data_IF_733435469131
#
_entry.id   IF_733435469131
#
_cell.length_a   1.000
_cell.length_b   1.000
_cell.length_c   1.000
_cell.angle_alpha   90.00
_cell.angle_beta   90.00
_cell.angle_gamma   90.00
#
_symmetry.space_group_name_H-M   'P 1'
#
loop_
_entity.id
_entity.type
_entity.pdbx_description
1 polymer ?
#
# COMPACT_ATOMS: atom_id res chain seq x y z
N UNK A 1 -52.19 -55.81 -44.41
CA UNK A 1 -51.78 -54.33 -44.39
C UNK A 1 -51.90 -53.40 -43.19
N UNK A 2 -51.19 -53.38 -42.31
CA UNK A 2 -50.79 -52.79 -41.08
C UNK A 2 -49.47 -52.78 -40.86
N UNK A 3 -48.50 -51.38 -41.30
CA UNK A 3 -47.33 -51.26 -40.51
C UNK A 3 -47.16 -50.82 -39.25
N UNK A 4 -46.47 -51.30 -38.31
CA UNK A 4 -46.18 -50.25 -37.09
C UNK A 4 -44.72 -50.10 -36.86
N UNK A 5 -44.24 -48.99 -37.09
CA UNK A 5 -42.91 -48.13 -36.90
C UNK A 5 -42.15 -48.26 -35.89
N UNK A 6 -40.98 -48.95 -36.07
CA UNK A 6 -40.10 -48.61 -34.91
C UNK A 6 -39.54 -47.66 -34.76
N UNK A 7 -39.48 -46.60 -33.73
CA UNK A 7 -39.28 -45.44 -33.71
C UNK A 7 -37.53 -45.57 -32.86
N UNK A 8 -36.29 -45.64 -33.63
CA UNK A 8 -35.74 -45.53 -32.77
C UNK A 8 -35.18 -44.07 -32.20
N UNK A 9 -35.43 -44.03 -30.71
CA UNK A 9 -34.84 -42.60 -30.04
C UNK A 9 -32.68 -42.64 -30.14
N UNK A 10 -32.79 -41.68 -31.06
CA UNK A 10 -31.51 -40.99 -30.55
C UNK A 10 -31.38 -39.81 -29.36
N UNK A 11 -30.64 -40.50 -28.45
CA UNK A 11 -30.11 -39.50 -27.39
C UNK A 11 -29.34 -38.78 -27.61
N UNK A 12 -29.35 -37.67 -28.16
CA UNK A 12 -27.90 -36.88 -28.22
C UNK A 12 -27.69 -36.33 -26.51
N UNK A 13 -26.34 -36.91 -26.33
CA UNK A 13 -25.89 -36.27 -24.87
C UNK A 13 -25.12 -34.56 -25.27
N UNK A 14 -25.75 -33.88 -25.69
CA UNK A 14 -24.71 -32.60 -25.26
C UNK A 14 -24.13 -32.46 -23.78
N UNK A 15 -22.80 -32.74 -24.01
CA UNK A 15 -21.73 -32.16 -22.96
C UNK A 15 -21.35 -30.84 -23.02
N UNK A 16 -21.94 -29.92 -22.09
CA UNK A 16 -21.77 -28.67 -21.76
C UNK A 16 -20.72 -28.68 -20.56
N UNK A 17 -19.57 -28.89 -21.05
CA UNK A 17 -18.75 -28.35 -20.37
C UNK A 17 -18.35 -26.96 -19.70
N UNK A 18 -19.31 -26.78 -19.01
CA UNK A 18 -18.99 -25.26 -18.20
C UNK A 18 -17.67 -25.16 -17.59
N UNK A 19 -16.43 -24.77 -17.57
CA UNK A 19 -15.71 -24.40 -16.77
C UNK A 19 -15.80 -23.93 -15.39
N UNK A 20 -15.90 -24.90 -14.67
CA UNK A 20 -16.20 -24.59 -13.28
C UNK A 20 -15.03 -23.83 -12.59
N UNK A 21 -15.61 -22.01 -12.69
CA UNK A 21 -14.62 -21.04 -12.02
C UNK A 21 -14.99 -21.24 -10.64
N UNK A 22 -14.18 -21.91 -9.74
CA UNK A 22 -14.07 -22.06 -8.39
C UNK A 22 -13.82 -20.58 -7.79
N UNK A 23 -15.11 -19.83 -7.89
CA UNK A 23 -15.01 -18.53 -7.67
C UNK A 23 -14.99 -18.59 -5.76
N UNK A 24 -13.58 -18.53 -5.24
CA UNK A 24 -13.68 -18.37 -4.20
C UNK A 24 -13.63 -16.82 -3.42
N UNK A 25 -15.16 -16.96 -2.95
CA UNK A 25 -15.40 -15.73 -2.28
C UNK A 25 -14.86 -16.10 -0.97
N UNK A 26 -13.63 -16.28 0.06
CA UNK A 26 -13.27 -15.56 0.96
C UNK A 26 -13.44 -14.57 1.78
N UNK A 27 -15.05 -14.11 1.69
CA UNK A 27 -15.77 -13.61 3.28
C UNK A 27 -15.41 -14.58 4.39
N UNK A 28 -13.67 -14.96 5.05
CA UNK A 28 -13.49 -15.27 5.82
C UNK A 28 -14.15 -14.98 7.15
N UNK A 29 -14.52 -15.56 8.07
CA UNK A 29 -14.71 -15.48 9.45
C UNK A 29 -12.83 -15.03 10.14
N UNK A 30 -12.65 -13.95 9.49
CA UNK A 30 -11.28 -13.46 10.35
C UNK A 30 -11.53 -12.40 11.12
N UNK A 31 -11.03 -12.50 12.57
CA UNK A 31 -10.84 -11.98 13.79
C UNK A 31 -10.51 -10.80 13.48
N UNK A 32 -11.08 -9.59 13.85
CA UNK A 32 -11.59 -8.24 13.77
C UNK A 32 -10.47 -7.81 14.84
N UNK A 33 -10.09 -8.46 15.53
CA UNK A 33 -9.31 -7.77 16.73
C UNK A 33 -7.55 -8.19 15.94
N UNK A 34 -6.68 -7.30 16.42
CA UNK A 34 -5.30 -7.37 16.03
C UNK A 34 -4.80 -8.45 16.39
N UNK A 35 -3.80 -9.26 15.49
CA UNK A 35 -3.24 -10.40 16.20
C UNK A 35 -2.13 -9.82 17.08
N UNK A 36 -1.75 -9.91 18.10
CA UNK A 36 -0.68 -9.24 19.11
C UNK A 36 0.20 -10.60 19.22
N UNK A 37 0.21 -11.90 18.77
CA UNK A 37 0.57 -12.75 18.79
C UNK A 37 1.83 -12.30 18.14
N UNK A 38 3.46 -12.42 18.73
CA UNK A 38 4.42 -12.68 18.02
C UNK A 38 4.34 -13.52 17.37
N UNK A 39 4.42 -13.50 15.32
CA UNK A 39 4.43 -14.43 14.88
C UNK A 39 6.63 -14.81 14.64
N UNK A 40 6.65 -16.29 14.17
CA UNK A 40 8.17 -16.21 14.24
C UNK A 40 8.10 -16.10 12.62
N UNK A 41 9.10 -15.48 12.38
CA UNK A 41 9.59 -14.46 11.04
C UNK A 41 9.90 -15.59 10.06
N UNK A 42 10.13 -16.53 10.19
CA UNK A 42 10.23 -17.93 9.61
C UNK A 42 9.69 -18.59 9.14
N UNK A 43 8.38 -18.63 9.67
CA UNK A 43 6.84 -18.97 8.78
C UNK A 43 6.63 -18.08 7.86
N UNK A 44 7.31 -16.62 7.90
CA UNK A 44 6.42 -15.82 7.10
C UNK A 44 7.27 -16.08 4.98
N UNK A 45 6.28 -15.57 4.36
CA UNK A 45 6.61 -15.60 2.89
C UNK A 45 7.57 -14.43 2.99
N UNK A 46 8.63 -15.22 2.35
CA UNK A 46 10.16 -13.30 1.89
C UNK A 46 10.39 -13.24 0.43
N UNK A 47 9.68 -14.16 -0.31
CA UNK A 47 10.00 -14.02 -1.79
C UNK A 47 8.69 -12.95 -2.48
N UNK A 48 7.60 -13.02 -1.61
CA UNK A 48 6.54 -11.84 -1.76
C UNK A 48 6.06 -11.25 -0.88
N UNK A 49 5.33 -10.06 -1.12
CA UNK A 49 4.88 -9.35 -0.18
C UNK A 49 2.96 -9.18 -0.63
N UNK A 50 2.31 -8.99 0.74
CA UNK A 50 1.03 -8.59 0.63
C UNK A 50 0.71 -7.23 0.42
N UNK A 51 -0.28 -7.04 -0.09
CA UNK A 51 -0.70 -5.75 -0.35
C UNK A 51 -1.98 -5.65 0.48
N UNK A 52 -2.50 -4.48 1.18
CA UNK A 52 -3.34 -3.73 1.88
C UNK A 52 -3.42 -2.61 1.49
N UNK A 53 -4.80 -2.30 0.97
CA UNK A 53 -5.60 -1.07 -0.27
C UNK A 53 -6.14 -0.69 1.04
N UNK A 54 -6.20 0.18 1.08
CA UNK A 54 -6.88 1.10 2.32
C UNK A 54 -8.78 1.97 1.55
N UNK A 55 -9.62 1.15 1.51
CA UNK A 55 -10.79 1.77 0.35
C UNK A 55 -11.75 2.46 1.07
N UNK A 56 -12.38 3.07 0.75
CA UNK A 56 -13.26 3.80 1.66
C UNK A 56 -14.66 4.56 0.86
N UNK A 57 -14.62 5.07 -0.36
CA UNK A 57 -15.76 5.79 -1.50
C UNK A 57 -16.22 4.47 -2.27
N UNK A 58 -17.68 4.23 -2.01
CA UNK A 58 -18.56 3.60 -3.10
C UNK A 58 -18.15 4.35 -4.90
N UNK A 59 -17.68 5.41 -5.00
CA UNK A 59 -17.65 5.79 -6.13
C UNK A 59 -16.23 5.55 -6.71
N UNK A 60 -15.01 5.23 -5.60
CA UNK A 60 -13.77 4.21 -6.25
C UNK A 60 -14.12 3.11 -6.31
N UNK A 61 -15.02 2.37 -6.35
CA UNK A 61 -15.30 0.94 -6.44
C UNK A 61 -14.47 0.38 -7.73
N UNK A 62 -15.27 1.13 -9.18
CA UNK A 62 -14.16 0.71 -10.16
C UNK A 62 -13.06 0.75 -10.10
N UNK A 63 -12.16 1.88 -9.97
CA UNK A 63 -10.88 2.08 -9.89
C UNK A 63 -10.51 1.09 -8.77
N UNK A 64 -10.94 0.85 -7.61
CA UNK A 64 -10.19 0.09 -7.12
C UNK A 64 -10.01 -1.80 -7.58
N UNK A 65 -10.92 -2.10 -8.26
CA UNK A 65 -11.07 -3.01 -9.00
C UNK A 65 -9.79 -3.20 -10.29
N UNK A 66 -9.42 -1.73 -10.87
CA UNK A 66 -8.39 -1.93 -11.67
C UNK A 66 -7.01 -2.32 -10.80
N UNK A 67 -7.42 -1.16 -9.36
CA UNK A 67 -5.72 -1.20 -9.21
C UNK A 67 -5.50 -2.36 -8.07
N UNK A 68 -6.55 -3.35 -7.79
CA UNK A 68 -6.44 -4.57 -7.13
C UNK A 68 -6.14 -5.73 -8.31
N UNK A 69 -6.72 -5.25 -9.12
CA UNK A 69 -6.15 -6.65 -10.47
C UNK A 69 -5.16 -6.20 -10.54
N UNK A 70 -4.35 -4.72 -11.32
CA UNK A 70 -2.63 -4.27 -11.53
C UNK A 70 -2.00 -5.06 -10.32
N UNK A 71 -2.03 -4.83 -8.71
CA UNK A 71 -1.54 -5.84 -7.93
C UNK A 71 -1.23 -6.72 -8.06
N UNK A 72 -2.73 -7.54 -8.30
CA UNK A 72 -2.84 -9.16 -8.19
C UNK A 72 -1.88 -9.89 -9.27
N UNK A 73 -1.83 -9.17 -10.63
CA UNK A 73 -1.23 -9.37 -11.72
C UNK A 73 0.40 -9.55 -11.21
N UNK A 74 0.96 -8.82 -10.26
CA UNK A 74 2.42 -8.80 -9.86
C UNK A 74 3.14 -9.83 -9.02
N UNK A 75 4.53 -10.45 -10.06
CA UNK A 75 5.35 -11.63 -9.57
C UNK A 75 5.90 -11.32 -7.87
N UNK A 76 5.86 -10.18 -7.56
CA UNK A 76 6.30 -9.75 -6.24
C UNK A 76 4.86 -9.65 -5.13
N UNK A 77 3.76 -9.65 -5.54
CA UNK A 77 2.16 -9.72 -4.93
C UNK A 77 2.37 -11.10 -4.56
N UNK A 78 1.41 -11.92 -3.23
CA UNK A 78 1.25 -13.10 -2.94
C UNK A 78 -0.09 -12.76 -2.75
N UNK A 79 -0.81 -11.73 -2.15
CA UNK A 79 -1.96 -11.33 -1.42
C UNK A 79 -2.53 -10.42 -1.33
N UNK A 80 -3.53 -9.91 -2.42
CA UNK A 80 -4.37 -8.35 -1.95
C UNK A 80 -5.40 -8.57 -0.98
N UNK A 81 -5.24 -7.80 -0.09
CA UNK A 81 -6.21 -7.17 0.80
C UNK A 81 -6.71 -6.33 0.83
N UNK A 82 -8.20 -5.97 0.19
CA UNK A 82 -9.31 -4.70 0.44
C UNK A 82 -9.49 -4.40 2.04
N UNK A 83 -8.88 -3.50 2.43
CA UNK A 83 -9.80 -2.90 3.68
C UNK A 83 -10.72 -1.84 3.41
N UNK A 84 -12.03 -2.53 3.38
CA UNK A 84 -13.15 -1.29 3.06
C UNK A 84 -13.59 -0.85 4.57
N UNK A 85 -13.03 0.09 5.15
CA UNK A 85 -13.36 1.45 6.06
C UNK A 85 -14.55 1.97 6.21
N UNK A 86 -15.84 1.54 5.37
CA UNK A 86 -16.83 2.69 5.30
C UNK A 86 -17.88 1.79 5.99
N UNK A 87 -18.37 1.81 7.03
CA UNK A 87 -19.26 0.91 7.33
C UNK A 87 -20.25 1.50 7.46
N UNK A 88 -20.77 2.29 6.50
CA UNK A 88 -22.31 2.82 6.33
C UNK A 88 -22.25 2.12 4.72
N UNK A 89 -21.51 1.12 4.34
CA UNK A 89 -22.18 0.67 2.94
C UNK A 89 -22.55 -0.16 3.02
N UNK A 90 -24.02 -0.86 2.75
CA UNK A 90 -24.66 -1.63 2.54
C UNK A 90 -23.75 -3.31 1.91
N UNK A 91 -24.49 -3.81 2.73
CA UNK A 91 -23.65 -5.51 2.48
C UNK A 91 -23.87 -5.89 0.91
N UNK A 92 -24.82 -5.83 0.56
CA UNK A 92 -25.23 -6.09 -0.76
C UNK A 92 -24.42 -4.97 -1.85
N UNK A 93 -23.74 -3.57 -1.71
CA UNK A 93 -23.17 -3.68 -2.68
C UNK A 93 -21.26 -4.21 -2.26
N UNK A 94 -20.83 -4.32 -1.28
CA UNK A 94 -19.87 -5.34 -1.11
C UNK A 94 -20.10 -6.88 -1.71
N UNK A 95 -20.89 -7.46 -1.68
CA UNK A 95 -21.52 -8.53 -2.71
C UNK A 95 -20.96 -8.43 -3.49
N UNK A 96 -21.33 -7.46 -4.36
CA UNK A 96 -21.23 -7.29 -5.60
C UNK A 96 -19.86 -6.82 -6.17
N UNK A 97 -19.80 -6.14 -5.40
CA UNK A 97 -18.31 -5.49 -5.87
C UNK A 97 -17.04 -6.46 -5.56
N UNK A 98 -17.44 -7.82 -4.53
CA UNK A 98 -16.20 -8.53 -4.04
C UNK A 98 -16.63 -9.74 -5.44
N UNK A 99 -17.51 -9.67 -6.19
CA UNK A 99 -17.82 -10.81 -7.46
C UNK A 99 -16.50 -10.04 -8.73
N UNK A 100 -16.01 -9.07 -8.45
CA UNK A 100 -15.24 -8.67 -9.65
C UNK A 100 -13.82 -8.07 -8.63
N UNK A 101 -13.52 -8.43 -8.26
CA UNK A 101 -12.23 -7.93 -6.84
C UNK A 101 -11.50 -9.17 -7.28
N UNK A 102 -10.24 -8.56 -7.59
CA UNK A 102 -9.11 -9.55 -7.58
C UNK A 102 -8.62 -9.26 -6.12
N UNK A 103 -9.44 -9.40 -5.15
CA UNK A 103 -8.65 -9.07 -3.54
C UNK A 103 -9.56 -10.01 -2.55
N UNK A 104 -9.21 -10.27 -1.36
CA UNK A 104 -9.46 -10.06 -0.51
C UNK A 104 -10.55 -9.43 0.78
N UNK A 105 -11.17 -9.28 0.80
CA UNK A 105 -12.12 -7.70 1.60
C UNK A 105 -12.23 -8.38 3.13
N UNK A 106 -11.90 -7.30 3.64
CA UNK A 106 -11.72 -7.17 5.34
C UNK A 106 -12.65 -5.86 5.74
N UNK A 107 -13.51 -6.51 6.63
CA UNK A 107 -14.16 -5.08 6.87
C UNK A 107 -14.06 -4.77 8.62
N UNK A 108 -13.25 -3.69 8.66
CA UNK A 108 -12.65 -3.73 9.99
C UNK A 108 -14.33 -2.76 10.92
N UNK A 109 -14.20 -2.87 11.96
CA UNK A 109 -15.21 -1.99 13.02
C UNK A 109 -15.66 -0.62 12.89
N UNK A 110 -14.78 -0.09 12.57
CA UNK A 110 -14.69 1.33 12.11
C UNK A 110 -13.85 1.93 11.02
N UNK A 111 -14.27 3.06 10.79
CA UNK A 111 -13.50 3.56 9.62
C UNK A 111 -11.60 4.49 10.05
N UNK A 112 -11.81 4.02 10.90
CA UNK A 112 -9.94 4.32 11.93
C UNK A 112 -9.14 4.19 10.84
N UNK A 113 -8.00 5.29 10.57
CA UNK A 113 -6.86 5.19 9.82
C UNK A 113 -6.08 3.80 9.99
N UNK A 114 -6.20 3.52 11.66
CA UNK A 114 -4.79 2.51 12.41
C UNK A 114 -5.38 1.23 11.81
N UNK A 115 -6.30 0.94 11.35
CA UNK A 115 -6.44 -0.52 10.83
C UNK A 115 -5.46 -0.77 9.58
N UNK A 116 -5.47 -0.36 9.18
CA UNK A 116 -4.32 -0.42 8.01
C UNK A 116 -3.37 -0.67 8.23
N UNK A 117 -2.67 -0.52 9.30
CA UNK A 117 -1.34 -1.09 10.20
C UNK A 117 -2.03 -2.14 11.22
N UNK A 118 -3.13 -2.84 11.06
CA UNK A 118 -3.51 -4.07 12.29
C UNK A 118 -2.65 -5.30 11.45
N UNK A 119 -1.61 -6.11 12.35
CA UNK A 119 -1.44 -7.16 11.55
C UNK A 119 -2.20 -8.51 11.68
N UNK A 120 -3.25 -8.66 10.57
CA UNK A 120 -4.18 -9.19 10.32
C UNK A 120 -3.70 -10.52 10.17
N UNK A 121 -4.27 -12.18 10.59
CA UNK A 121 -4.25 -12.81 10.19
C UNK A 121 -3.61 -13.47 9.35
N UNK A 122 -4.23 -12.68 8.20
CA UNK A 122 -4.46 -13.29 6.77
C UNK A 122 -3.25 -13.07 6.09
N UNK A 123 -2.50 -12.08 6.82
CA UNK A 123 -1.16 -11.26 6.09
C UNK A 123 -0.03 -12.64 6.54
N UNK A 124 0.65 -13.54 5.67
CA UNK A 124 1.35 -14.83 5.91
C UNK A 124 2.54 -14.39 4.85
N UNK A 125 3.15 -12.98 4.98
CA UNK A 125 4.33 -12.40 4.14
C UNK A 125 4.38 -11.89 5.52
N UNK A 126 6.49 -11.92 5.19
CA UNK A 126 7.16 -10.80 5.49
C UNK A 126 7.22 -9.39 5.39
N UNK A 127 7.15 -9.11 4.22
CA UNK A 127 7.38 -7.42 3.69
C UNK A 127 5.39 -7.23 3.73
N UNK A 128 4.88 -6.04 3.94
CA UNK A 128 3.64 -5.71 3.66
C UNK A 128 4.06 -4.21 2.74
N UNK A 129 3.02 -4.25 1.97
CA UNK A 129 3.01 -2.70 1.63
C UNK A 129 1.28 -2.62 1.37
N UNK A 130 1.27 -0.92 2.42
CA UNK A 130 0.35 -0.36 2.27
C UNK A 130 0.31 0.55 1.20
N UNK A 131 -1.15 0.64 0.67
CA UNK A 131 -1.44 1.56 -0.43
C UNK A 131 -2.72 1.81 -0.18
N UNK A 132 -2.73 3.45 -1.03
CA UNK A 132 -4.23 4.36 -0.70
C UNK A 132 -5.05 3.31 -1.94
N UNK A 133 -6.08 3.72 -1.92
CA UNK A 133 -7.28 3.14 -3.17
C UNK A 133 -7.20 4.21 -4.24
N UNK A 134 -5.96 5.22 -4.64
CA UNK A 134 -6.09 6.11 -5.85
C UNK A 134 -4.72 5.49 -6.11
N UNK A 135 -4.03 5.05 -6.00
CA UNK A 135 -2.13 4.70 -6.36
C UNK A 135 -2.36 3.55 -7.05
N UNK A 136 -1.65 3.90 -8.35
CA UNK A 136 -1.52 2.80 -9.58
C UNK A 136 -0.15 2.58 -9.78
N UNK A 137 1.05 1.64 -9.47
CA UNK A 137 2.17 1.65 -9.68
C UNK A 137 1.98 0.70 -10.67
N UNK A 138 3.38 1.11 -11.84
CA UNK A 138 2.99 -0.12 -13.07
C UNK A 138 4.33 -1.43 -12.22
N UNK A 139 4.02 -2.48 -12.81
CA UNK A 139 4.65 -3.84 -12.31
C UNK A 139 5.92 -3.86 -11.82
N UNK A 140 6.99 -3.11 -12.79
CA UNK A 140 8.16 -2.89 -12.86
C UNK A 140 8.41 -1.91 -11.53
N UNK A 141 7.71 -0.77 -11.04
CA UNK A 141 8.05 0.06 -9.96
C UNK A 141 7.58 -1.10 -9.18
N UNK A 142 6.73 -1.70 -9.02
CA UNK A 142 6.67 -2.22 -7.49
C UNK A 142 7.70 -3.73 -7.39
N UNK A 143 8.09 -3.90 -8.42
CA UNK A 143 9.10 -5.11 -8.35
C UNK A 143 10.83 -4.59 -7.95
N UNK A 144 10.75 -3.12 -8.43
CA UNK A 144 11.99 -2.62 -8.00
C UNK A 144 12.06 -2.34 -6.87
N UNK A 145 10.64 -1.72 -6.01
CA UNK A 145 10.66 -1.10 -4.53
C UNK A 145 10.65 -2.08 -3.55
N UNK A 146 10.30 -3.50 -4.46
CA UNK A 146 10.17 -4.22 -3.61
C UNK A 146 11.41 -5.42 -3.00
N UNK A 147 12.46 -5.28 -4.10
CA UNK A 147 13.89 -5.23 -4.71
C UNK A 147 14.31 -4.76 -3.49
N UNK A 148 14.75 -3.04 -3.45
CA UNK A 148 15.37 -2.40 -2.64
C UNK A 148 14.76 -2.43 -1.04
N UNK A 149 13.98 -3.14 -0.78
CA UNK A 149 13.15 -3.05 0.49
C UNK A 149 13.92 -4.69 1.15
N UNK A 150 13.68 -5.52 -0.14
CA UNK A 150 14.61 -6.83 0.73
C UNK A 150 16.05 -6.79 0.68
N UNK A 151 16.58 -5.79 0.38
CA UNK A 151 18.17 -4.89 0.98
C UNK A 151 17.87 -4.32 2.16
N UNK A 152 16.85 -3.94 2.83
CA UNK A 152 16.55 -2.76 3.79
C UNK A 152 15.68 -3.23 4.41
N UNK A 153 15.43 -4.60 4.96
CA UNK A 153 13.94 -4.44 5.34
C UNK A 153 13.04 -3.61 6.56
N UNK A 154 14.22 -3.66 7.47
CA UNK A 154 14.38 -2.95 8.75
C UNK A 154 13.62 -1.53 8.59
N UNK A 155 13.68 -1.10 7.31
CA UNK A 155 13.38 0.62 6.69
C UNK A 155 11.94 0.18 6.16
N UNK A 156 11.25 1.30 6.49
CA UNK A 156 9.97 1.63 5.14
C UNK A 156 10.47 2.10 4.16
N UNK A 157 10.19 1.50 2.98
CA UNK A 157 10.63 1.77 1.36
C UNK A 157 9.16 2.28 0.68
N UNK A 158 9.53 3.48 0.03
CA UNK A 158 8.78 3.98 -1.23
C UNK A 158 8.43 4.87 -1.86
N UNK A 159 7.59 5.46 -1.87
CA UNK A 159 7.61 6.35 -3.92
C UNK A 159 7.51 8.20 -3.26
N UNK A 160 6.55 8.04 -2.60
CA UNK A 160 5.88 9.38 -1.52
C UNK A 160 6.68 10.02 -0.54
N UNK A 161 7.58 10.32 -0.57
CA UNK A 161 8.52 11.17 0.52
C UNK A 161 8.07 12.44 0.94
N UNK A 162 7.94 12.75 2.55
CA UNK A 162 8.14 13.99 3.33
C UNK A 162 8.88 14.05 4.12
N UNK A 163 8.77 15.49 4.74
CA UNK A 163 9.64 15.18 5.82
C UNK A 163 9.50 16.15 6.98
N UNK A 164 10.28 16.42 7.76
CA UNK A 164 9.55 17.77 9.15
C UNK A 164 10.81 18.44 9.50
N UNK A 165 10.18 19.61 10.26
CA UNK A 165 11.47 20.50 10.55
C UNK A 165 10.88 20.83 11.80
N UNK A 166 12.07 21.68 12.16
CA UNK A 166 11.29 22.36 13.61
C UNK A 166 11.51 23.63 13.42
N UNK A 167 10.17 24.39 13.39
CA UNK A 167 10.13 25.89 13.13
C UNK A 167 9.84 26.84 14.68
N UNK A 168 11.71 27.26 14.81
CA UNK A 168 11.86 28.01 15.62
C UNK A 168 11.26 28.89 16.10
N UNK A 169 10.15 29.53 14.95
CA UNK A 169 9.55 31.07 15.44
C UNK A 169 8.65 30.13 16.41
N UNK A 170 7.52 28.82 16.09
CA UNK A 170 6.42 28.93 16.71
C UNK A 170 6.73 27.84 17.48
N UNK A 171 8.18 27.50 17.69
CA UNK A 171 8.93 26.41 18.91
C UNK A 171 7.91 25.06 18.13
N UNK A 172 7.80 24.86 18.00
CA UNK A 172 6.93 23.26 17.08
C UNK A 172 7.42 22.66 16.12
N UNK A 173 6.94 21.08 15.72
CA UNK A 173 7.39 20.55 14.35
C UNK A 173 6.35 20.74 13.62
N UNK A 174 7.08 21.14 12.53
CA UNK A 174 6.35 21.18 10.87
C UNK A 174 6.20 19.77 10.11
N UNK A 175 5.39 20.16 9.17
CA UNK A 175 5.16 18.66 8.44
C UNK A 175 5.76 19.79 7.09
N UNK A 176 6.54 19.71 6.01
CA UNK A 176 7.38 19.78 5.30
C UNK A 176 7.12 19.22 3.90
N UNK A 177 7.71 19.49 2.51
CA UNK A 177 7.92 18.70 1.58
C UNK A 177 9.42 19.13 0.84
N UNK A 178 10.40 19.04 1.99
CA UNK A 178 11.54 19.01 1.06
C UNK A 178 11.82 18.32 0.45
N UNK A 179 12.26 18.62 -0.76
CA UNK A 179 12.89 17.51 -1.79
C UNK A 179 14.58 16.82 -1.62
N UNK A 180 15.17 17.82 -0.74
CA UNK A 180 16.91 17.23 -0.38
C UNK A 180 17.09 16.31 1.09
N UNK A 181 16.11 16.52 1.72
CA UNK A 181 16.48 15.42 3.04
C UNK A 181 14.67 14.98 3.29
N UNK A 182 14.16 13.86 3.66
CA UNK A 182 12.94 13.28 3.56
C UNK A 182 13.43 12.20 5.32
N UNK A 183 11.87 12.34 5.63
CA UNK A 183 11.97 11.20 6.63
C UNK A 183 10.62 10.35 7.43
N UNK A 184 9.81 10.89 6.17
CA UNK A 184 8.43 10.30 6.11
C UNK A 184 8.05 9.64 5.17
N UNK A 185 7.81 8.21 4.79
CA UNK A 185 7.17 7.63 3.22
C UNK A 185 5.50 8.11 3.33
N UNK A 186 4.92 8.07 2.69
CA UNK A 186 3.48 8.05 3.06
C UNK A 186 2.57 6.73 2.44
N UNK A 187 1.12 6.23 3.25
CA UNK A 187 0.64 4.93 2.98
C UNK A 187 0.40 5.04 1.50
N UNK A 188 0.22 6.04 0.42
CA UNK A 188 0.10 5.72 -0.54
C UNK A 188 0.86 4.77 -1.30
N UNK A 189 2.21 4.20 -1.01
CA UNK A 189 3.08 2.85 -1.14
C UNK A 189 4.20 3.62 -0.22
N UNK A 190 3.66 2.55 0.48
CA UNK A 190 4.68 2.36 1.74
C UNK A 190 4.59 0.34 1.95
N UNK A 191 5.97 -0.08 1.88
CA UNK A 191 6.64 -1.07 2.06
C UNK A 191 7.77 -0.96 3.57
N UNK A 192 7.16 -2.15 4.33
CA UNK A 192 7.49 -2.40 5.54
C UNK A 192 7.70 -3.99 6.16
N UNK A 193 8.53 -4.05 7.15
CA UNK A 193 8.45 -5.84 7.41
C UNK A 193 6.89 -5.40 8.59
N UNK A 194 6.10 -6.68 8.16
CA UNK A 194 5.26 -6.74 9.50
C UNK A 194 5.45 -6.89 10.38
N UNK A 195 6.63 -7.26 10.83
CA UNK A 195 7.04 -6.36 12.51
C UNK A 195 6.66 -5.07 13.35
N UNK A 196 6.69 -4.45 11.77
CA UNK A 196 6.40 -2.61 12.68
C UNK A 196 5.19 -2.40 12.54
N UNK A 197 3.79 -3.59 11.96
CA UNK A 197 2.40 -3.88 12.08
C UNK A 197 2.36 -3.88 13.60
N UNK A 198 2.99 -4.89 14.17
CA UNK A 198 2.78 -5.36 15.47
C UNK A 198 3.08 -4.62 16.82
N UNK A 199 4.33 -3.46 16.16
CA UNK A 199 4.75 -2.56 17.31
C UNK A 199 3.91 -1.35 16.68
N UNK A 200 3.27 -1.11 16.00
CA UNK A 200 2.49 0.19 15.87
C UNK A 200 1.02 -0.48 16.69
N UNK A 201 0.20 -1.22 16.61
CA UNK A 201 -1.01 -1.88 17.15
C UNK A 201 -0.71 -2.46 18.65
N UNK A 202 0.31 -3.33 18.92
CA UNK A 202 0.11 -3.59 20.02
C UNK A 202 0.92 -3.05 21.29
N UNK A 203 2.32 -2.46 20.88
CA UNK A 203 2.99 -1.98 21.83
C UNK A 203 2.28 -0.60 22.58
N UNK A 204 2.17 -0.55 23.78
CA UNK A 204 1.29 0.20 24.88
C UNK A 204 1.95 1.78 24.26
N UNK A 205 3.22 1.59 24.43
CA UNK A 205 3.89 2.98 23.97
C UNK A 205 3.26 4.00 23.18
N UNK A 206 2.53 3.13 21.97
CA UNK A 206 1.75 3.88 21.12
C UNK A 206 0.33 4.03 21.12
N UNK A 207 -0.15 3.77 22.21
CA UNK A 207 -1.74 3.73 22.45
C UNK A 207 -1.71 5.15 22.64
N UNK A 208 -1.40 6.25 23.16
CA UNK A 208 -1.65 7.45 23.46
C UNK A 208 -1.37 8.05 21.52
N UNK A 209 -0.58 7.66 21.06
CA UNK A 209 -0.67 8.46 19.75
C UNK A 209 -1.45 8.13 18.60
N UNK A 210 -1.84 6.79 18.65
CA UNK A 210 -3.10 5.91 17.92
C UNK A 210 -4.13 6.61 18.30
N UNK A 211 -4.05 7.23 19.65
CA UNK A 211 -5.44 7.95 19.66
C UNK A 211 -5.22 9.12 19.40
N UNK A 212 -4.71 9.94 18.85
CA UNK A 212 -4.14 11.08 18.38
C UNK A 212 -4.42 11.08 16.86
N UNK A 213 -3.78 9.84 16.65
CA UNK A 213 -4.61 9.58 14.78
C UNK A 213 -5.44 9.19 14.50
N UNK A 214 -6.73 8.77 15.61
CA UNK A 214 -8.10 8.57 15.64
C UNK A 214 -8.58 10.30 15.69
N UNK A 215 -8.83 10.72 16.70
CA UNK A 215 -9.05 12.43 17.20
C UNK A 215 -8.68 13.16 15.66
N UNK A 216 -7.55 13.02 15.31
CA UNK A 216 -7.24 14.03 14.27
C UNK A 216 -7.51 13.49 12.42
N UNK A 217 -8.11 12.09 12.84
CA UNK A 217 -8.51 11.37 11.12
C UNK A 217 -7.48 11.49 10.45
N UNK A 218 -6.26 11.64 10.99
CA UNK A 218 -4.96 11.56 10.05
C UNK A 218 -3.68 11.47 10.26
N UNK A 219 -2.43 11.33 9.64
CA UNK A 219 -1.12 11.19 10.47
C UNK A 219 -0.90 9.94 10.74
N UNK A 220 -1.76 8.93 10.52
CA UNK A 220 -1.23 7.28 10.92
C UNK A 220 0.31 6.75 10.09
N UNK A 221 0.40 7.27 8.96
CA UNK A 221 1.35 7.46 7.97
C UNK A 221 3.23 7.81 8.68
N UNK A 222 2.40 9.32 9.32
CA UNK A 222 3.54 9.70 10.35
C UNK A 222 4.01 9.11 11.49
N UNK A 223 2.80 8.57 12.40
CA UNK A 223 2.81 7.97 13.19
C UNK A 223 3.74 6.52 13.16
N UNK A 224 3.08 5.36 12.00
CA UNK A 224 4.45 4.26 11.88
C UNK A 224 5.79 4.70 11.37
N UNK A 225 6.02 6.24 10.58
CA UNK A 225 7.53 6.08 10.41
C UNK A 225 8.18 6.80 11.70
N UNK A 226 7.69 6.98 13.25
CA UNK A 226 7.60 7.38 13.91
C UNK A 226 8.16 6.02 14.98
N UNK A 227 7.36 4.97 14.83
CA UNK A 227 7.47 4.22 15.33
C UNK A 227 8.58 2.83 14.64
N UNK A 228 8.57 2.66 13.19
CA UNK A 228 9.89 2.32 12.85
C UNK A 228 11.18 3.02 13.17
N UNK A 229 11.72 4.56 12.99
CA UNK A 229 12.65 5.43 13.18
C UNK A 229 12.75 4.95 15.00
N UNK A 230 12.01 4.98 15.08
CA UNK A 230 12.71 5.09 16.98
C UNK A 230 12.87 3.89 17.38
N UNK A 231 12.57 2.53 16.15
CA UNK A 231 12.89 0.84 16.43
C UNK A 231 14.02 0.71 15.98
N UNK A 232 14.33 1.38 14.62
CA UNK A 232 15.37 1.13 13.81
C UNK A 232 16.61 1.96 13.68
N UNK A 233 16.33 3.18 14.26
CA UNK A 233 17.20 4.12 14.75
C UNK A 233 18.16 5.06 12.84
N UNK A 234 17.15 4.52 11.64
CA UNK A 234 17.07 4.78 10.55
C UNK A 234 16.09 5.53 9.79
N UNK A 235 16.40 6.87 9.06
CA UNK A 235 15.36 7.54 7.84
C UNK A 235 14.75 6.29 7.06
N UNK A 236 13.64 6.68 6.78
CA UNK A 236 12.87 5.47 5.22
C UNK A 236 13.65 5.72 4.21
N UNK A 237 13.77 4.87 3.07
CA UNK A 237 14.23 4.61 1.68
C UNK A 237 13.21 5.37 0.62
N UNK A 238 13.65 6.19 -0.42
CA UNK A 238 12.78 6.74 -1.37
C UNK A 238 13.80 5.68 -2.09
N UNK A 239 12.25 5.46 -3.09
CA UNK A 239 12.84 4.51 -4.34
C UNK A 239 12.00 5.34 -5.46
N UNK A 240 12.68 5.43 -6.63
CA UNK A 240 12.39 5.43 -7.83
C UNK A 240 10.73 5.05 -8.64
N UNK A 241 9.96 5.22 -9.36
CA UNK A 241 8.85 4.65 -9.93
C UNK A 241 9.14 5.13 -11.11
N UNK A 242 9.93 3.58 -11.64
CA UNK A 242 10.67 3.79 -12.72
C UNK A 242 8.92 3.52 -14.30
N UNK A 243 9.13 4.26 -15.04
CA UNK A 243 7.82 4.49 -15.59
C UNK A 243 5.99 5.38 -15.08
N UNK A 244 6.74 6.15 -13.93
CA UNK A 244 5.61 6.81 -13.28
C UNK A 244 4.73 5.52 -11.97
N UNK A 245 4.28 6.84 -11.17
CA UNK A 245 2.93 5.59 -10.52
C UNK A 245 2.00 6.70 -10.98
N UNK A 246 0.91 6.49 -11.13
CA UNK A 246 -0.31 6.88 -11.82
C UNK A 246 -1.06 7.06 -10.04
N UNK A 247 -1.56 8.86 -9.28
CA UNK A 247 -1.77 9.12 -8.65
C UNK A 247 -3.13 9.38 -9.23
N UNK A 248 -4.56 9.07 -8.80
CA UNK A 248 -5.79 9.16 -9.04
C UNK A 248 -6.12 10.64 -7.97
N UNK A 249 -5.76 10.76 -6.95
CA UNK A 249 -6.24 11.37 -5.95
C UNK A 249 -5.54 13.10 -5.73
N UNK A 250 -4.69 12.81 -6.63
CA UNK A 250 -4.00 14.22 -7.10
C UNK A 250 -4.63 15.15 -8.06
N UNK A 251 -5.16 16.32 -7.78
CA UNK A 251 -5.75 17.27 -8.04
C UNK A 251 -5.60 18.15 -8.99
N UNK A 252 -4.18 18.01 -9.76
CA UNK A 252 -3.00 18.03 -10.38
C UNK A 252 -3.45 17.31 -12.03
N UNK A 253 -3.78 15.81 -11.97
CA UNK A 253 -4.20 15.28 -12.75
C UNK A 253 -5.66 15.11 -13.49
N UNK A 254 -5.80 14.83 -14.39
CA UNK A 254 -6.98 14.65 -15.02
C UNK A 254 -8.22 14.20 -14.55
N UNK A 255 -9.39 15.18 -13.66
CA UNK A 255 -9.99 14.67 -12.71
C UNK A 255 -11.43 14.56 -13.36
N UNK A 256 -11.50 13.64 -14.60
CA UNK A 256 -12.47 13.72 -15.92
C UNK A 256 -13.79 13.37 -14.71
N UNK A 257 -13.42 11.95 -14.08
CA UNK A 257 -14.62 11.29 -13.00
C UNK A 257 -14.46 11.87 -11.42
N UNK A 258 -14.36 13.25 -11.14
CA UNK A 258 -14.36 14.15 -10.11
C UNK A 258 -13.77 13.23 -8.40
N UNK A 259 -12.80 11.90 -9.13
CA UNK A 259 -12.24 11.36 -7.91
C UNK A 259 -11.27 11.85 -6.67
N UNK A 260 -10.55 13.29 -7.34
CA UNK A 260 -9.84 14.21 -6.54
C UNK A 260 -10.63 14.55 -5.40
N UNK A 261 -12.06 15.19 -5.22
CA UNK A 261 -12.98 15.72 -4.47
C UNK A 261 -12.73 14.99 -3.27
N UNK A 262 -12.87 13.44 -3.21
CA UNK A 262 -13.22 12.56 -2.58
C UNK A 262 -11.55 12.70 -1.20
N UNK A 263 -10.23 13.17 -1.68
CA UNK A 263 -9.10 12.74 -0.68
C UNK A 263 -9.49 13.71 0.44
N UNK A 264 -8.73 12.71 1.23
CA UNK A 264 -8.42 13.81 2.88
C UNK A 264 -7.79 14.82 2.56
N UNK A 265 -6.84 15.15 1.52
CA UNK A 265 -5.85 16.26 1.43
C UNK A 265 -6.81 17.50 0.41
N UNK A 266 -8.06 17.29 0.04
CA UNK A 266 -8.63 18.22 -0.83
C UNK A 266 -8.18 19.82 0.26
N UNK A 267 -8.49 20.28 1.37
CA UNK A 267 -8.22 21.38 1.79
C UNK A 267 -5.84 21.16 2.20
N UNK A 268 -5.14 22.01 1.22
CA UNK A 268 -4.62 21.22 1.45
C UNK A 268 -3.18 22.40 2.35
N UNK A 269 -3.85 23.67 2.94
CA UNK A 269 -3.41 24.11 3.72
C UNK A 269 -3.60 24.02 5.26
N UNK A 270 -4.77 23.72 5.52
CA UNK A 270 -5.23 23.05 6.90
C UNK A 270 -4.20 21.29 6.94
N UNK A 271 -4.48 20.78 6.03
CA UNK A 271 -4.16 19.30 6.21
C UNK A 271 -2.61 19.31 6.88
N UNK A 272 -1.74 20.21 6.38
CA UNK A 272 -0.68 20.36 6.37
C UNK A 272 0.05 21.47 7.29
N UNK A 273 -1.03 21.94 8.35
CA UNK A 273 -1.24 22.15 9.37
C UNK A 273 -1.37 21.37 10.58
N UNK A 274 -2.53 20.55 10.06
CA UNK A 274 -2.86 19.50 10.52
C UNK A 274 -1.93 18.17 11.28
N UNK A 275 -0.92 17.91 9.90
CA UNK A 275 0.02 17.36 9.94
C UNK A 275 1.52 17.31 11.05
N UNK A 276 1.47 19.19 10.52
CA UNK A 276 2.83 19.29 11.97
C UNK A 276 2.13 18.78 13.23
N UNK A 277 0.90 19.66 13.63
CA UNK A 277 0.69 19.67 14.85
C UNK A 277 0.58 17.88 15.58
N UNK A 278 -0.08 16.74 14.65
CA UNK A 278 0.05 15.55 14.91
C UNK A 278 2.19 15.59 15.29
N UNK A 279 3.00 15.73 14.60
CA UNK A 279 4.12 15.70 14.10
C UNK A 279 4.51 16.19 16.01
N UNK A 280 4.28 17.36 16.70
CA UNK A 280 4.76 17.78 17.27
C UNK A 280 3.76 17.07 18.85
N UNK A 281 2.50 16.74 18.71
CA UNK A 281 1.63 15.75 19.80
C UNK A 281 2.54 14.40 20.01
N UNK A 282 2.84 13.62 19.02
CA UNK A 282 3.58 12.80 19.07
C UNK A 282 5.21 12.53 20.11
N UNK A 283 5.48 14.03 19.28
CA UNK A 283 7.06 14.53 20.20
C UNK A 283 6.80 14.69 21.93
N UNK A 284 5.67 15.21 21.79
CA UNK A 284 5.27 15.70 23.22
C UNK A 284 4.75 14.17 23.90
N UNK A 285 4.07 13.28 23.65
CA UNK A 285 3.94 12.35 24.07
C UNK A 285 4.88 10.94 24.26
N UNK A 286 5.53 10.66 23.07
CA UNK A 286 6.70 10.17 23.15
C UNK A 286 8.22 10.32 23.60
N UNK A 287 8.06 11.91 24.50
CA UNK A 287 9.16 12.78 24.96
C UNK A 287 10.71 12.90 24.11
N UNK A 288 10.29 11.97 22.50
CA UNK A 288 11.98 12.70 21.74
C UNK A 288 11.04 12.21 20.34
N UNK A 289 12.33 13.08 19.76
CA UNK A 289 11.72 13.19 18.01
C UNK A 289 12.91 11.71 17.35
N UNK A 290 11.83 11.03 16.82
CA UNK A 290 12.69 9.64 16.72
C UNK A 290 12.78 9.56 15.41
N UNK A 291 12.20 10.32 14.19
CA UNK A 291 12.21 10.81 12.90
C UNK A 291 13.94 10.91 12.34
N UNK A 292 13.91 10.03 11.27
CA UNK A 292 15.46 10.34 11.14
C UNK A 292 15.23 11.16 9.20
N UNK A 293 16.79 12.11 9.33
CA UNK A 293 16.52 12.58 8.11
C UNK A 293 17.37 11.32 7.30
N UNK A 294 16.54 10.50 5.37
CA UNK A 294 17.75 10.43 4.69
C UNK A 294 18.07 11.51 3.65
N UNK A 295 18.59 10.84 2.58
CA UNK A 295 19.34 12.12 1.43
C UNK A 295 19.27 11.03 0.19
N UNK A 296 18.99 11.59 -0.60
CA UNK A 296 19.15 10.37 -2.37
C UNK A 296 17.73 9.63 -2.45
N UNK A 297 18.11 9.09 -3.53
CA UNK A 297 16.67 8.37 -4.22
C UNK A 297 17.40 6.95 -4.96
N UNK A 298 17.01 6.02 -4.19
CA UNK A 298 17.21 4.55 -4.69
C UNK A 298 16.28 4.66 -6.11
N UNK A 299 17.63 4.32 -6.90
CA UNK A 299 17.13 4.15 -8.74
C UNK A 299 18.15 2.88 -8.82
N UNK A 300 17.05 2.26 -9.89
CA UNK A 300 17.06 1.15 -11.18
C UNK A 300 18.78 0.62 -11.54
N UNK A 301 19.02 1.89 -11.95
CA UNK A 301 20.04 2.06 -12.32
C UNK A 301 20.52 3.85 -12.24
N UNK A 302 21.58 4.13 -11.79
CA UNK A 302 21.97 5.38 -12.39
C UNK A 302 22.34 5.22 -14.27
N UNK A 303 21.66 5.79 -15.10
CA UNK A 303 22.08 5.48 -16.58
C UNK A 303 23.59 6.34 -15.81
N UNK A 304 24.84 5.67 -15.68
CA UNK A 304 26.44 6.32 -15.54
C UNK A 304 26.58 6.11 -17.06
N UNK A 305 25.72 5.94 -17.93
CA UNK A 305 26.25 6.26 -19.58
C UNK A 305 26.83 7.28 -19.90
N UNK A 306 28.48 7.51 -19.31
CA UNK A 306 29.44 8.02 -19.81
C UNK A 306 29.39 7.47 -21.48
N UNK A 307 29.05 8.10 -22.20
CA UNK A 307 29.38 7.37 -23.78
C UNK A 307 31.13 7.43 -24.33
N UNK A 308 31.58 5.85 -24.54
CA UNK A 308 32.63 5.81 -24.61
C UNK A 308 32.63 6.04 -26.13
N UNK A 309 34.18 6.34 -26.85
CA UNK A 309 33.94 5.72 -28.38
C UNK A 309 34.90 4.35 -28.25
N UNK A 310 33.91 3.63 -28.55
CA UNK A 310 34.40 2.59 -29.03
C UNK A 310 34.55 1.56 -30.26
N UNK A 311 35.68 1.45 -30.90
CA UNK A 311 35.16 0.84 -32.42
C UNK A 311 34.76 2.33 -33.27
N UNK A 312 35.09 3.42 -32.90
CA UNK A 312 34.38 4.52 -34.23
C UNK A 312 32.61 4.56 -33.97
N UNK A 313 32.34 4.32 -32.57
CA UNK A 313 31.09 4.50 -31.77
C UNK A 313 30.92 5.01 -30.61
N UNK A 314 29.94 5.86 -30.39
CA UNK A 314 29.78 6.20 -28.84
C UNK A 314 28.81 4.82 -28.48
N UNK A 315 29.35 4.59 -27.47
CA UNK A 315 28.40 3.55 -26.93
C UNK A 315 28.29 3.64 -25.20
N UNK A 316 27.60 3.32 -24.46
CA UNK A 316 27.84 2.85 -23.57
C UNK A 316 29.48 2.43 -22.53
N UNK A 317 29.96 3.16 -21.36
CA UNK A 317 31.16 2.75 -21.23
C UNK A 317 31.25 1.67 -20.90
N UNK A 318 30.19 0.78 -19.37
CA UNK A 318 30.16 -0.14 -19.71
C UNK A 318 29.88 -1.73 -20.45
N UNK A 319 29.66 -1.28 -21.69
CA UNK A 319 29.49 -1.85 -22.63
C UNK A 319 30.67 -2.78 -22.85
N UNK A 320 30.92 -4.22 -23.34
CA UNK A 320 31.99 -4.99 -23.90
C UNK A 320 31.90 -5.33 -25.17
N UNK A 321 32.79 -4.62 -25.95
CA UNK A 321 32.42 -4.97 -27.16
C UNK A 321 33.47 -6.12 -28.06
N UNK A 322 32.81 -7.07 -28.05
CA UNK A 322 33.40 -8.77 -28.39
C UNK A 322 33.43 -8.21 -30.29
#
# INVERSE_FOLDING_TARGET
MTLGNSLLSFTVIISLTVPIFVISVRVGPYSIDPACEKYDPRNLRSDQMTVIINGYSEHRIPLIQSIAAAYSASPSIATVILLWCNNSTPPQTLSSFAQNLSATILRPPSSSLNHRFYPWEIIKTRAVLISDDDIEPNQKSISFAFTAWKSNPDRITGFFARSHAYDVQSKSWIYTMEKEKYSIILTKFMILDRTHLETYTCDQRYSQTRHIVEEMNNCEDILMNFVVAENVNKGPLLVEAKGGVRDYGDARNDDELGLSKVGLSSRRGEHRKRRGECITEFHRLLGRMPLKYSYGMVVDSVGEQGLCEKGGKLVPCDQQIF
#
